data_IF_782092292258
#
_entry.id   IF_782092292258
#
_cell.length_a   1.000
_cell.length_b   1.000
_cell.length_c   1.000
_cell.angle_alpha   90.00
_cell.angle_beta   90.00
_cell.angle_gamma   90.00
#
_symmetry.space_group_name_H-M   'P 1'
#
loop_
_entity.id
_entity.type
_entity.pdbx_description
1 polymer ?
#
# COMPACT_ATOMS: atom_id res chain seq x y z
N UNK A 1 0.23 -2.04 -23.10
CA UNK A 1 -0.63 -0.74 -23.01
C UNK A 1 -1.83 -1.57 -22.28
N UNK A 2 -2.20 -1.19 -20.86
CA UNK A 2 -3.16 -1.45 -19.79
C UNK A 2 -4.35 -0.29 -19.91
N UNK A 3 -5.55 0.05 -20.99
CA UNK A 3 -6.09 1.21 -21.07
C UNK A 3 -6.75 1.33 -19.54
N UNK A 4 -7.51 0.25 -18.80
CA UNK A 4 -8.28 0.61 -17.41
C UNK A 4 -6.91 1.64 -16.23
N UNK A 5 -5.67 0.52 -16.19
CA UNK A 5 -4.70 0.90 -15.08
C UNK A 5 -4.72 2.44 -15.97
N UNK A 6 -4.41 2.98 -17.19
CA UNK A 6 -4.67 4.40 -17.26
C UNK A 6 -5.81 5.66 -16.68
N UNK A 7 -6.94 4.87 -16.76
CA UNK A 7 -7.83 5.75 -17.09
C UNK A 7 -7.88 5.29 -15.01
N UNK A 8 -7.74 4.77 -14.34
CA UNK A 8 -7.52 4.78 -13.07
C UNK A 8 -6.49 5.64 -12.74
N UNK A 9 -5.31 6.19 -12.73
CA UNK A 9 -4.48 6.42 -12.15
C UNK A 9 -5.37 8.16 -12.86
N UNK A 10 -5.72 8.49 -14.01
CA UNK A 10 -6.60 9.73 -14.05
C UNK A 10 -7.48 9.83 -13.47
N UNK A 11 -8.90 8.79 -12.96
CA UNK A 11 -9.53 9.79 -12.59
C UNK A 11 -8.74 9.81 -11.01
N UNK A 12 -7.65 9.14 -9.93
CA UNK A 12 -7.33 9.21 -8.82
C UNK A 12 -6.99 10.80 -9.06
N UNK A 13 -6.34 11.10 -9.85
CA UNK A 13 -6.01 12.47 -10.31
C UNK A 13 -7.09 13.83 -10.45
N UNK A 14 -7.55 13.32 -10.39
CA UNK A 14 -9.11 14.41 -10.96
C UNK A 14 -9.30 14.61 -12.33
N UNK A 15 -8.65 14.18 -13.27
CA UNK A 15 -8.84 14.63 -14.62
C UNK A 15 -10.30 14.84 -15.07
N UNK A 16 -10.80 15.73 -15.43
CA UNK A 16 -12.22 16.10 -15.80
C UNK A 16 -12.65 15.31 -16.81
N UNK A 17 -11.34 14.70 -17.88
CA UNK A 17 -11.81 14.00 -19.20
C UNK A 17 -12.15 12.34 -18.39
N UNK A 18 -11.54 12.13 -17.86
CA UNK A 18 -11.47 10.63 -16.87
C UNK A 18 -12.54 10.53 -16.19
N UNK A 19 -13.06 11.27 -15.21
CA UNK A 19 -14.26 11.60 -14.31
C UNK A 19 -15.33 11.30 -15.35
N UNK A 20 -15.36 12.51 -16.25
CA UNK A 20 -16.72 12.29 -17.39
C UNK A 20 -16.83 11.12 -17.82
N UNK A 21 -15.47 9.87 -18.35
CA UNK A 21 -15.49 8.96 -19.19
C UNK A 21 -16.56 8.01 -18.12
N UNK A 22 -15.62 8.08 -16.81
CA UNK A 22 -16.20 6.72 -15.46
C UNK A 22 -17.54 7.36 -15.18
N UNK A 23 -17.85 8.47 -15.43
CA UNK A 23 -19.55 8.77 -15.61
C UNK A 23 -20.69 8.12 -16.09
N UNK A 24 -19.99 8.24 -17.36
CA UNK A 24 -20.71 7.79 -18.64
C UNK A 24 -21.27 6.69 -18.26
N UNK A 25 -19.86 5.38 -17.82
CA UNK A 25 -19.68 3.73 -17.66
C UNK A 25 -20.67 3.62 -16.42
N UNK A 26 -20.41 4.71 -15.67
CA UNK A 26 -21.99 4.32 -14.38
C UNK A 26 -22.86 4.11 -15.04
N UNK A 27 -23.35 5.85 -15.47
CA UNK A 27 -24.87 5.26 -15.87
C UNK A 27 -25.32 4.30 -17.21
N UNK A 28 -24.58 3.82 -18.09
CA UNK A 28 -24.42 3.15 -18.83
C UNK A 28 -25.07 1.70 -18.31
N UNK A 29 -23.88 1.25 -17.29
CA UNK A 29 -24.40 0.01 -16.43
C UNK A 29 -25.27 0.12 -15.05
N UNK A 30 -26.12 1.54 -14.89
CA UNK A 30 -27.15 1.27 -14.08
C UNK A 30 -26.54 1.40 -12.54
N UNK A 31 -24.68 2.12 -12.53
CA UNK A 31 -24.40 2.01 -11.06
C UNK A 31 -24.87 3.09 -10.35
N UNK A 32 -25.98 3.40 -9.18
CA UNK A 32 -25.82 4.53 -9.07
C UNK A 32 -26.46 3.97 -7.59
N UNK A 33 -26.41 5.18 -6.32
CA UNK A 33 -26.69 5.19 -5.03
C UNK A 33 -28.19 4.73 -5.17
N UNK A 34 -28.92 5.21 -5.82
CA UNK A 34 -30.42 5.33 -5.24
C UNK A 34 -31.07 3.64 -6.17
N UNK A 35 -30.26 3.07 -6.70
CA UNK A 35 -30.53 1.78 -7.40
C UNK A 35 -29.75 0.43 -6.75
N UNK A 36 -31.06 -0.33 -6.22
CA UNK A 36 -31.27 -2.01 -5.75
C UNK A 36 -30.20 -2.62 -6.56
N UNK A 37 -29.46 -2.95 -6.12
CA UNK A 37 -28.24 -3.70 -6.81
C UNK A 37 -27.25 -3.37 -7.80
N UNK A 38 -26.62 -1.90 -7.65
CA UNK A 38 -25.73 -1.56 -8.30
C UNK A 38 -24.63 -2.16 -8.58
N UNK A 39 -24.21 -2.73 -7.85
CA UNK A 39 -22.98 -4.06 -7.25
C UNK A 39 -23.30 -4.75 -8.92
N UNK A 40 -24.37 -5.54 -9.51
CA UNK A 40 -24.72 -6.02 -10.44
C UNK A 40 -24.18 -5.28 -11.47
N UNK A 41 -24.10 -4.30 -11.81
CA UNK A 41 -23.93 -3.18 -12.87
C UNK A 41 -22.24 -3.03 -13.05
N UNK A 42 -21.65 -3.03 -11.75
CA UNK A 42 -20.14 -3.32 -12.01
C UNK A 42 -20.18 -4.50 -12.51
N UNK A 43 -20.56 -5.74 -12.38
CA UNK A 43 -20.91 -7.23 -12.48
C UNK A 43 -20.55 -7.03 -14.27
N UNK A 44 -21.68 -6.28 -14.54
CA UNK A 44 -21.63 -6.69 -16.01
C UNK A 44 -21.11 -5.72 -16.89
N UNK A 45 -21.00 -4.80 -16.18
CA UNK A 45 -19.18 -4.41 -16.75
C UNK A 45 -18.32 -4.55 -17.17
N UNK A 46 -17.72 -5.83 -15.93
CA UNK A 46 -16.87 -6.50 -15.97
C UNK A 46 -16.85 -7.59 -16.88
N UNK A 47 -18.34 -7.87 -17.13
CA UNK A 47 -18.50 -8.83 -18.10
C UNK A 47 -18.50 -8.91 -19.52
N UNK A 48 -18.67 -7.27 -19.66
CA UNK A 48 -18.66 -7.14 -21.17
C UNK A 48 -16.86 -7.22 -21.76
N UNK A 49 -16.17 -7.07 -20.58
CA UNK A 49 -14.42 -7.19 -21.00
C UNK A 49 -14.41 -8.22 -22.14
N UNK A 50 -13.51 -7.37 -23.51
CA UNK A 50 -12.84 -8.53 -24.74
C UNK A 50 -12.27 -9.45 -24.28
N UNK A 51 -12.10 -10.47 -24.22
CA UNK A 51 -11.31 -11.73 -24.34
C UNK A 51 -10.35 -12.16 -25.66
N UNK A 52 -9.54 -12.43 -25.53
CA UNK A 52 -8.52 -13.13 -26.48
C UNK A 52 -8.93 -14.10 -27.09
N UNK A 53 -9.19 -14.45 -28.41
CA UNK A 53 -9.82 -15.35 -29.02
C UNK A 53 -9.05 -16.54 -28.32
N UNK A 54 -7.45 -16.95 -28.10
CA UNK A 54 -7.02 -18.16 -27.89
C UNK A 54 -7.36 -18.48 -26.52
N UNK A 55 -8.43 -17.47 -25.56
CA UNK A 55 -8.95 -18.08 -24.15
C UNK A 55 -9.67 -19.26 -24.11
N UNK A 56 -9.85 -20.21 -23.87
CA UNK A 56 -10.70 -21.20 -23.58
C UNK A 56 -11.47 -20.92 -22.10
N UNK A 57 -13.10 -19.86 -22.32
CA UNK A 57 -13.45 -19.37 -20.59
C UNK A 57 -13.78 -21.07 -19.95
N UNK A 58 -14.14 -21.87 -20.10
CA UNK A 58 -14.62 -23.19 -19.77
C UNK A 58 -13.00 -23.68 -19.10
N UNK A 59 -11.88 -23.86 -19.73
CA UNK A 59 -10.74 -24.04 -18.81
C UNK A 59 -10.61 -23.29 -17.74
N UNK A 60 -10.53 -21.49 -17.99
CA UNK A 60 -10.43 -20.86 -17.13
C UNK A 60 -11.09 -21.07 -15.62
N UNK A 61 -12.64 -21.15 -16.01
CA UNK A 61 -13.51 -21.44 -14.93
C UNK A 61 -13.13 -22.48 -14.28
N UNK A 62 -12.69 -23.64 -14.67
CA UNK A 62 -11.67 -24.87 -14.39
C UNK A 62 -10.77 -24.91 -13.67
N UNK A 63 -9.67 -24.00 -13.91
CA UNK A 63 -9.08 -23.35 -13.03
C UNK A 63 -9.26 -22.78 -11.58
N UNK A 64 -10.08 -22.20 -11.30
CA UNK A 64 -10.95 -21.13 -10.71
C UNK A 64 -11.81 -22.00 -9.79
N UNK A 65 -12.05 -23.13 -10.14
CA UNK A 65 -13.19 -24.24 -9.61
C UNK A 65 -12.45 -24.71 -8.30
N UNK A 66 -10.69 -24.74 -8.02
CA UNK A 66 -9.88 -25.32 -6.90
C UNK A 66 -10.19 -23.99 -5.55
N UNK A 67 -10.89 -22.51 -5.81
CA UNK A 67 -10.49 -21.74 -5.23
C UNK A 67 -11.59 -21.87 -4.66
N UNK A 68 -11.74 -21.17 -3.19
CA UNK A 68 -13.02 -21.65 -1.88
C UNK A 68 -14.43 -20.43 -2.01
N UNK A 69 -13.74 -19.57 -2.58
CA UNK A 69 -15.11 -18.94 -3.18
C UNK A 69 -15.67 -19.36 -4.75
N UNK A 70 -15.65 -19.73 -5.37
CA UNK A 70 -15.68 -19.70 -6.57
C UNK A 70 -17.31 -21.46 -6.90
N UNK A 71 -17.72 -21.54 -5.66
CA UNK A 71 -18.99 -22.08 -5.28
C UNK A 71 -19.60 -21.08 -5.27
N UNK A 72 -19.52 -20.42 -4.64
CA UNK A 72 -19.87 -18.98 -3.81
C UNK A 72 -20.78 -17.88 -4.53
N UNK A 73 -19.51 -17.73 -6.07
CA UNK A 73 -19.51 -16.71 -6.98
C UNK A 73 -20.58 -17.52 -8.17
N UNK A 74 -20.85 -18.78 -7.93
CA UNK A 74 -21.45 -19.72 -9.58
C UNK A 74 -23.18 -19.45 -8.67
N UNK A 75 -23.36 -20.05 -7.43
CA UNK A 75 -24.74 -19.20 -6.94
C UNK A 75 -25.09 -17.85 -6.97
N UNK A 76 -24.13 -16.83 -7.10
CA UNK A 76 -24.61 -15.65 -6.66
C UNK A 76 -24.91 -15.54 -8.26
N UNK A 77 -24.56 -15.81 -8.99
CA UNK A 77 -24.61 -15.37 -10.95
C UNK A 77 -25.81 -16.02 -11.03
N UNK A 78 -25.88 -17.50 -10.72
CA UNK A 78 -27.40 -18.17 -10.84
C UNK A 78 -28.62 -17.56 -10.75
N UNK A 79 -28.11 -16.85 -9.49
CA UNK A 79 -29.70 -16.12 -8.85
C UNK A 79 -29.83 -14.87 -9.37
N UNK A 80 -28.53 -13.87 -9.49
CA UNK A 80 -28.88 -12.43 -9.41
C UNK A 80 -28.45 -11.82 -11.30
N UNK A 81 -27.74 -12.85 -11.89
CA UNK A 81 -27.37 -12.43 -13.17
C UNK A 81 -28.31 -13.95 -14.27
N UNK A 82 -28.94 -14.07 -14.22
CA UNK A 82 -29.87 -15.04 -14.95
C UNK A 82 -29.61 -14.93 -16.48
N UNK A 83 -29.03 -13.56 -17.26
CA UNK A 83 -28.77 -13.56 -18.64
C UNK A 83 -27.63 -13.86 -18.87
N UNK A 84 -26.57 -14.14 -17.85
CA UNK A 84 -25.68 -14.48 -17.88
C UNK A 84 -25.22 -15.88 -18.06
N UNK A 85 -26.53 -16.97 -17.49
CA UNK A 85 -26.06 -18.66 -17.27
C UNK A 85 -25.95 -18.95 -18.89
N UNK A 86 -26.65 -18.60 -19.62
CA UNK A 86 -27.68 -19.37 -20.80
C UNK A 86 -26.34 -18.94 -22.47
N UNK A 87 -25.24 -18.11 -21.48
CA UNK A 87 -23.71 -18.24 -22.11
C UNK A 87 -22.67 -18.62 -21.33
N UNK A 88 -22.35 -20.03 -22.35
CA UNK A 88 -21.16 -20.30 -21.74
C UNK A 88 -19.68 -20.23 -22.34
N UNK A 89 -19.56 -18.66 -21.95
CA UNK A 89 -18.53 -17.86 -22.78
C UNK A 89 -17.78 -17.38 -21.92
N UNK A 90 -16.89 -16.16 -22.04
CA UNK A 90 -15.95 -14.82 -21.87
C UNK A 90 -17.02 -14.42 -20.98
N UNK A 91 -18.16 -13.79 -20.93
CA UNK A 91 -19.12 -13.04 -20.20
C UNK A 91 -19.04 -13.57 -18.48
N UNK A 92 -19.66 -15.07 -18.79
CA UNK A 92 -19.68 -15.63 -17.32
C UNK A 92 -18.46 -16.14 -16.54
N UNK A 93 -17.43 -16.15 -17.50
CA UNK A 93 -16.27 -16.30 -16.69
C UNK A 93 -15.44 -14.90 -16.10
N UNK A 94 -15.31 -13.95 -16.88
CA UNK A 94 -15.39 -12.32 -16.09
C UNK A 94 -16.56 -12.04 -15.48
N UNK A 95 -17.35 -12.30 -14.94
CA UNK A 95 -18.69 -11.92 -14.26
C UNK A 95 -17.90 -12.94 -12.59
N UNK A 96 -17.96 -14.32 -13.01
CA UNK A 96 -17.67 -15.18 -12.15
C UNK A 96 -15.54 -14.48 -11.19
N UNK A 97 -14.91 -14.57 -12.27
CA UNK A 97 -13.59 -13.40 -11.61
C UNK A 97 -14.02 -12.43 -10.96
N UNK A 98 -15.60 -11.32 -11.17
CA UNK A 98 -15.49 -10.35 -10.39
C UNK A 98 -16.18 -10.55 -9.33
N UNK A 99 -17.24 -11.38 -9.32
CA UNK A 99 -17.87 -11.81 -8.09
C UNK A 99 -17.05 -12.58 -6.79
N UNK A 100 -15.83 -13.52 -6.83
CA UNK A 100 -15.39 -14.05 -6.02
C UNK A 100 -14.31 -12.70 -5.61
N UNK A 101 -13.93 -11.63 -6.70
CA UNK A 101 -13.14 -10.49 -5.95
C UNK A 101 -13.85 -9.81 -4.84
N UNK A 102 -15.36 -9.89 -5.53
CA UNK A 102 -16.09 -8.71 -4.59
C UNK A 102 -16.63 -10.02 -3.17
N UNK A 103 -16.32 -10.94 -3.54
CA UNK A 103 -16.51 -11.78 -1.57
C UNK A 103 -15.42 -12.11 -0.95
N UNK A 104 -13.84 -11.35 -1.83
CA UNK A 104 -12.81 -11.43 -1.30
C UNK A 104 -13.07 -10.76 0.09
N UNK A 105 -12.82 -11.17 1.16
CA UNK A 105 -12.36 -11.18 2.37
C UNK A 105 -11.05 -10.69 2.52
N UNK A 106 -9.78 -10.95 1.84
CA UNK A 106 -8.33 -10.66 2.34
C UNK A 106 -8.02 -10.49 0.73
N UNK A 107 -6.66 -10.06 0.97
CA UNK A 107 -5.61 -9.70 0.08
C UNK A 107 -5.05 -10.95 -0.03
N UNK A 108 -5.20 -12.15 0.61
CA UNK A 108 -5.34 -13.40 0.50
C UNK A 108 -6.06 -14.20 -0.40
N UNK A 109 -7.25 -14.06 -0.77
CA UNK A 109 -8.24 -14.63 -1.64
C UNK A 109 -8.12 -14.30 -3.15
N UNK A 110 -7.90 -12.84 -3.08
CA UNK A 110 -7.23 -11.81 -4.31
C UNK A 110 -6.40 -13.29 -5.29
N UNK A 111 -5.16 -13.22 -4.06
CA UNK A 111 -3.50 -14.00 -4.08
C UNK A 111 -4.34 -15.22 -4.80
N UNK A 112 -4.95 -15.99 -4.04
CA UNK A 112 -5.14 -17.18 -4.21
C UNK A 112 -5.91 -17.49 -5.64
N UNK A 113 -6.87 -16.47 -5.67
CA UNK A 113 -7.04 -16.47 -7.41
C UNK A 113 -6.69 -16.45 -8.52
N UNK A 114 -5.30 -15.17 -8.26
CA UNK A 114 -4.75 -15.03 -9.09
C UNK A 114 -3.28 -16.49 -9.07
N UNK A 115 -3.31 -17.05 -8.36
CA UNK A 115 -2.56 -18.15 -8.20
C UNK A 115 -3.06 -19.52 -8.95
N UNK A 116 -4.19 -19.62 -9.19
CA UNK A 116 -5.39 -20.49 -9.73
C UNK A 116 -5.46 -20.29 -10.94
N UNK A 117 -5.12 -18.96 -11.65
CA UNK A 117 -5.14 -18.26 -12.88
C UNK A 117 -3.25 -18.68 -13.56
N UNK A 118 -2.38 -18.85 -12.99
CA UNK A 118 -1.20 -19.03 -13.32
C UNK A 118 -0.83 -20.21 -13.74
N UNK A 119 -1.94 -21.59 -13.16
CA UNK A 119 -1.71 -22.89 -13.48
C UNK A 119 -0.99 -22.94 -14.83
N UNK A 120 -0.05 -23.84 -15.17
CA UNK A 120 0.29 -23.96 -16.88
C UNK A 120 -1.11 -24.12 -17.54
N UNK A 121 -1.58 -25.15 -17.06
CA UNK A 121 -3.27 -25.07 -17.58
C UNK A 121 -4.57 -24.03 -18.27
N UNK A 122 -4.13 -22.50 -17.72
CA UNK A 122 -4.51 -21.75 -18.24
C UNK A 122 -4.20 -20.51 -18.91
N UNK A 123 -4.82 -20.42 -19.99
CA UNK A 123 -3.97 -19.52 -20.83
C UNK A 123 -4.62 -17.94 -21.28
N UNK A 124 -4.54 -18.03 -20.00
CA UNK A 124 -6.02 -16.45 -19.60
C UNK A 124 -4.71 -15.63 -19.18
N UNK A 125 -4.20 -14.73 -19.97
CA UNK A 125 -2.90 -13.63 -19.42
C UNK A 125 -3.29 -12.73 -18.16
N UNK A 126 -2.02 -12.75 -17.53
CA UNK A 126 -1.96 -11.97 -16.20
C UNK A 126 -1.82 -10.32 -16.93
N UNK A 127 -1.78 -10.03 -17.60
CA UNK A 127 -2.00 -8.59 -18.25
C UNK A 127 -4.06 -8.45 -18.27
N UNK A 128 -4.48 -9.44 -18.71
CA UNK A 128 -5.79 -9.64 -18.90
C UNK A 128 -6.55 -9.35 -17.68
N UNK A 129 -6.17 -10.06 -16.55
CA UNK A 129 -6.15 -9.77 -15.45
C UNK A 129 -6.25 -8.63 -14.79
N UNK A 130 -4.82 -8.18 -14.73
CA UNK A 130 -4.17 -6.42 -14.45
C UNK A 130 -5.27 -5.58 -14.80
N UNK A 131 -5.91 -5.38 -16.12
CA UNK A 131 -6.41 -4.62 -16.51
C UNK A 131 -7.86 -4.80 -15.79
N UNK A 132 -8.82 -6.37 -15.98
CA UNK A 132 -9.77 -6.35 -15.10
C UNK A 132 -10.30 -5.73 -13.70
N UNK A 133 -8.42 -5.91 -12.87
CA UNK A 133 -8.89 -5.67 -11.79
C UNK A 133 -8.49 -4.02 -12.05
N UNK A 134 -7.94 -3.28 -12.29
CA UNK A 134 -8.21 -1.86 -12.75
C UNK A 134 -9.54 -1.41 -12.75
N UNK A 135 -10.05 -2.28 -13.90
CA UNK A 135 -11.46 -2.06 -14.02
C UNK A 135 -12.47 -1.74 -12.83
N UNK A 136 -12.21 -3.00 -11.65
CA UNK A 136 -12.72 -3.16 -10.85
C UNK A 136 -12.27 -1.93 -10.11
N UNK A 137 -11.36 -1.77 -9.94
CA UNK A 137 -10.97 -0.19 -8.88
C UNK A 137 -11.23 1.03 -9.18
N UNK A 138 -11.35 1.00 -10.55
CA UNK A 138 -12.08 2.36 -11.10
C UNK A 138 -13.13 2.66 -10.70
N UNK A 139 -14.03 1.69 -10.97
CA UNK A 139 -15.60 1.42 -10.96
C UNK A 139 -15.72 1.58 -9.32
N UNK A 140 -15.48 1.09 -8.14
CA UNK A 140 -15.13 1.04 -7.07
C UNK A 140 -14.74 2.31 -5.99
N UNK A 141 -13.66 3.09 -6.99
CA UNK A 141 -13.22 4.31 -6.61
C UNK A 141 -14.30 5.00 -6.70
N UNK A 142 -15.09 5.41 -8.34
CA UNK A 142 -15.90 6.39 -8.26
C UNK A 142 -17.19 6.20 -7.74
N UNK A 143 -17.75 5.01 -7.13
CA UNK A 143 -18.92 4.66 -6.46
C UNK A 143 -19.10 5.46 -4.73
N UNK A 144 -17.71 5.04 -4.51
CA UNK A 144 -17.08 5.66 -3.33
C UNK A 144 -17.19 7.48 -3.38
N UNK A 145 -16.68 7.81 -4.40
CA UNK A 145 -17.02 8.85 -4.78
C UNK A 145 -18.06 9.82 -4.78
N UNK A 146 -18.85 9.03 -5.16
CA UNK A 146 -21.03 9.37 -5.49
C UNK A 146 -21.23 8.65 -4.26
N UNK A 147 -20.68 8.43 -2.73
CA UNK A 147 -21.11 8.05 -1.57
C UNK A 147 -22.09 6.80 -1.60
N UNK A 148 -21.88 6.28 -2.78
CA UNK A 148 -22.48 4.43 -2.74
C UNK A 148 -21.59 3.74 -1.95
N UNK A 149 -22.49 3.21 -0.62
CA UNK A 149 -22.68 2.34 0.51
C UNK A 149 -21.65 1.26 0.56
N UNK A 150 -19.83 1.42 -0.10
CA UNK A 150 -19.25 -0.22 -0.67
C UNK A 150 -18.25 0.34 0.41
N UNK A 151 -17.57 -1.03 0.51
CA UNK A 151 -16.54 -1.40 1.53
C UNK A 151 -15.19 -0.80 1.25
N UNK A 152 -14.77 0.11 1.57
CA UNK A 152 -13.34 0.30 1.18
C UNK A 152 -12.35 -0.71 1.58
N UNK A 153 -12.43 -1.89 1.83
CA UNK A 153 -12.20 -2.69 2.05
C UNK A 153 -11.18 -3.42 0.70
N UNK A 154 -12.17 -4.02 -0.21
CA UNK A 154 -12.54 -4.49 -1.62
C UNK A 154 -11.55 -3.66 -2.69
N UNK A 155 -12.10 -2.55 -2.65
CA UNK A 155 -11.04 -1.65 -3.13
C UNK A 155 -9.47 -1.65 -2.91
N UNK A 156 -9.14 -1.03 -1.41
CA UNK A 156 -7.68 -1.80 -1.09
C UNK A 156 -7.05 -3.01 -1.40
N UNK A 157 -7.95 -4.18 -1.17
CA UNK A 157 -7.23 -5.82 -1.59
C UNK A 157 -7.38 -5.69 -2.86
N UNK A 158 -8.04 -5.24 -3.89
CA UNK A 158 -7.46 -5.34 -5.19
C UNK A 158 -6.37 -3.98 -5.34
N UNK A 159 -6.27 -3.29 -4.98
CA UNK A 159 -5.35 -2.26 -5.20
C UNK A 159 -3.75 -2.43 -4.96
N UNK A 160 -3.87 -3.54 -3.65
CA UNK A 160 -3.03 -4.04 -2.98
C UNK A 160 -2.41 -5.06 -3.72
N UNK A 161 -3.54 -5.92 -4.40
CA UNK A 161 -3.17 -7.48 -5.21
C UNK A 161 -2.23 -6.45 -6.01
N UNK A 162 -2.54 -6.05 -7.55
CA UNK A 162 -2.46 -5.33 -8.43
C UNK A 162 -0.73 -4.28 -7.74
N UNK A 163 -0.57 -3.86 -7.05
CA UNK A 163 0.50 -3.74 -6.38
C UNK A 163 1.74 -4.72 -6.54
N UNK A 164 1.09 -5.61 -5.35
CA UNK A 164 1.90 -6.60 -5.39
C UNK A 164 2.23 -7.73 -6.66
N UNK A 165 1.15 -7.30 -7.74
CA UNK A 165 1.64 -8.10 -9.29
C UNK A 165 2.30 -7.65 -9.68
N UNK A 166 2.49 -6.06 -9.95
CA UNK A 166 3.44 -5.16 -10.57
C UNK A 166 5.20 -4.85 -10.28
N UNK A 167 4.72 -4.97 -9.25
CA UNK A 167 6.49 -5.61 -7.93
C UNK A 167 6.50 -6.70 -7.66
N UNK A 168 5.90 -7.60 -8.18
CA UNK A 168 6.30 -9.28 -8.18
C UNK A 168 7.29 -9.44 -9.52
N UNK A 169 6.71 -8.73 -10.80
CA UNK A 169 6.78 -8.91 -12.06
C UNK A 169 8.31 -8.80 -12.32
N UNK A 170 9.13 -8.67 -11.09
CA UNK A 170 10.30 -9.11 -11.34
C UNK A 170 11.09 -10.60 -10.66
N UNK A 171 9.89 -11.55 -11.45
CA UNK A 171 10.36 -13.21 -12.24
C UNK A 171 11.82 -13.10 -12.24
N UNK A 172 12.50 -13.10 -11.01
CA UNK A 172 13.96 -13.66 -11.28
C UNK A 172 13.53 -15.34 -10.59
N UNK A 173 13.37 -16.03 -10.99
CA UNK A 173 13.66 -17.34 -11.00
C UNK A 173 14.69 -17.57 -10.03
N UNK A 174 15.20 -18.31 -8.99
CA UNK A 174 16.21 -18.70 -8.55
C UNK A 174 16.55 -20.23 -9.53
N UNK A 175 17.47 -19.79 -10.33
CA UNK A 175 18.05 -20.86 -11.42
C UNK A 175 19.12 -21.74 -9.52
N UNK A 176 18.77 -22.47 -9.78
CA UNK A 176 19.60 -23.26 -9.06
C UNK A 176 20.91 -23.25 -9.49
N UNK A 177 21.99 -23.12 -8.90
CA UNK A 177 23.09 -22.98 -9.42
C UNK A 177 23.96 -21.96 -10.24
N UNK A 178 24.23 -20.35 -9.95
CA UNK A 178 25.56 -20.05 -10.40
C UNK A 178 25.26 -18.92 -11.85
N UNK A 179 24.92 -17.87 -11.21
CA UNK A 179 24.95 -16.83 -12.52
C UNK A 179 23.54 -16.65 -13.26
N UNK A 180 23.39 -15.16 -13.27
CA UNK A 180 21.86 -14.59 -14.10
C UNK A 180 22.59 -14.98 -15.31
N UNK A 181 21.30 -15.05 -16.14
CA UNK A 181 21.17 -15.14 -17.89
C UNK A 181 21.41 -13.46 -18.09
N UNK A 182 22.39 -13.39 -19.39
CA UNK A 182 22.90 -12.08 -19.88
C UNK A 182 21.46 -11.42 -20.04
N UNK A 183 20.67 -10.60 -18.74
CA UNK A 183 19.61 -9.95 -19.03
C UNK A 183 20.37 -8.30 -19.84
N UNK A 184 19.76 -8.21 -21.14
CA UNK A 184 20.43 -7.33 -21.48
C UNK A 184 19.13 -5.99 -20.68
N UNK A 185 20.19 -5.18 -20.09
CA UNK A 185 19.80 -3.81 -20.02
C UNK A 185 19.07 -3.13 -20.62
N UNK A 186 18.29 -2.40 -20.23
CA UNK A 186 17.63 -1.29 -20.46
C UNK A 186 19.31 0.03 -20.68
N UNK A 187 18.58 0.94 -21.79
CA UNK A 187 19.33 2.41 -21.64
C UNK A 187 19.44 3.11 -20.44
N UNK A 188 18.70 3.26 -19.74
CA UNK A 188 17.96 3.53 -18.40
C UNK A 188 18.75 2.93 -17.77
N UNK A 189 18.63 2.01 -17.12
CA UNK A 189 19.20 0.97 -16.40
C UNK A 189 20.65 0.74 -16.91
N UNK A 190 21.48 1.11 -17.85
CA UNK A 190 22.81 1.18 -17.45
C UNK A 190 22.97 2.45 -17.34
N UNK A 191 22.17 3.78 -17.48
CA UNK A 191 22.77 4.85 -17.06
C UNK A 191 22.61 5.10 -15.68
N UNK A 192 22.18 4.13 -14.71
CA UNK A 192 21.75 4.45 -13.72
C UNK A 192 23.20 3.63 -13.04
N UNK A 193 23.11 2.13 -13.55
CA UNK A 193 24.44 1.35 -13.32
C UNK A 193 26.09 2.75 -13.66
N UNK A 194 26.06 3.57 -14.28
CA UNK A 194 27.23 3.56 -14.42
C UNK A 194 27.25 4.90 -13.07
N UNK A 195 26.38 5.43 -13.05
CA UNK A 195 26.70 6.03 -11.74
C UNK A 195 27.32 5.09 -10.52
N UNK A 196 28.55 6.09 -9.83
CA UNK A 196 28.94 5.02 -8.46
C UNK A 196 28.19 6.68 -8.05
N UNK A 197 27.98 5.76 -6.95
CA UNK A 197 27.15 6.63 -5.72
C UNK A 197 28.59 7.13 -4.47
N UNK A 198 28.72 8.67 -4.66
CA UNK A 198 29.51 8.86 -3.71
C UNK A 198 28.35 9.31 -1.99
N UNK A 199 29.22 9.27 -0.92
CA UNK A 199 28.92 9.73 0.39
C UNK A 199 28.06 11.36 0.06
N UNK A 200 26.79 11.64 0.71
CA UNK A 200 26.13 12.75 0.85
C UNK A 200 25.63 12.52 -0.52
N UNK A 201 25.35 12.06 -1.09
CA UNK A 201 24.58 12.04 -2.90
C UNK A 201 23.38 11.43 -2.47
N UNK A 202 22.49 12.23 -2.89
CA UNK A 202 20.54 11.73 -3.26
C UNK A 202 20.51 11.51 -4.56
N UNK A 203 20.60 10.20 -4.92
CA UNK A 203 19.84 9.56 -6.10
C UNK A 203 18.56 9.22 -6.30
N UNK A 204 17.35 9.94 -7.14
CA UNK A 204 15.95 9.63 -7.42
C UNK A 204 16.17 8.75 -8.57
N UNK A 205 15.33 7.55 -8.49
CA UNK A 205 15.00 6.57 -9.49
C UNK A 205 13.71 6.69 -9.62
N UNK A 206 12.70 7.89 -10.85
CA UNK A 206 11.63 7.92 -11.17
C UNK A 206 11.30 6.97 -12.05
N UNK A 207 10.15 5.76 -11.75
CA UNK A 207 10.05 4.30 -12.62
C UNK A 207 8.60 4.42 -12.61
N UNK A 208 7.99 3.82 -13.57
CA UNK A 208 7.16 2.96 -13.45
C UNK A 208 6.70 1.82 -12.84
N UNK A 209 5.60 1.27 -12.50
CA UNK A 209 5.45 -0.33 -12.70
C UNK A 209 5.69 -1.05 -13.26
N UNK A 210 6.48 -2.00 -12.87
CA UNK A 210 6.88 -3.18 -14.05
C UNK A 210 8.24 -3.07 -14.67
N UNK A 211 8.63 -1.73 -14.36
CA UNK A 211 10.06 -1.15 -14.93
C UNK A 211 11.62 -1.80 -14.67
N UNK A 212 10.86 -2.94 -13.70
CA UNK A 212 12.27 -3.47 -13.00
C UNK A 212 13.21 -2.89 -11.56
N UNK A 213 12.61 -1.96 -11.18
CA UNK A 213 13.07 -1.37 -9.86
C UNK A 213 13.92 -2.07 -9.23
N UNK A 214 13.31 -3.50 -8.54
CA UNK A 214 14.29 -3.80 -7.62
C UNK A 214 15.53 -4.69 -8.29
N UNK A 215 15.26 -4.70 -9.67
CA UNK A 215 16.07 -5.26 -10.45
C UNK A 215 17.24 -4.61 -10.82
N UNK A 216 17.18 -3.65 -10.95
CA UNK A 216 17.65 -2.26 -11.18
C UNK A 216 18.74 -2.34 -9.80
N UNK A 217 18.30 -1.95 -8.81
CA UNK A 217 19.17 -1.86 -7.53
C UNK A 217 19.92 -3.34 -7.49
N UNK A 218 19.33 -4.89 -7.41
CA UNK A 218 20.18 -5.17 -7.19
C UNK A 218 21.25 -5.99 -8.23
N UNK A 219 21.28 -5.32 -9.59
CA UNK A 219 22.30 -5.15 -10.58
C UNK A 219 23.11 -4.34 -10.22
N UNK A 220 22.78 -2.72 -9.62
CA UNK A 220 23.55 -2.13 -9.59
C UNK A 220 24.47 -2.47 -8.01
N UNK A 221 23.89 -3.14 -6.76
CA UNK A 221 24.47 -3.74 -5.91
C UNK A 221 25.54 -4.80 -6.00
N UNK A 222 25.30 -5.83 -7.35
CA UNK A 222 26.27 -6.43 -7.89
C UNK A 222 27.77 -5.56 -8.90
N UNK A 223 27.49 -4.88 -9.91
CA UNK A 223 28.43 -4.01 -10.30
C UNK A 223 29.53 -3.20 -9.37
N UNK A 224 28.86 -3.18 -8.10
CA UNK A 224 29.55 -2.70 -6.99
C UNK A 224 30.06 -3.55 -5.57
N UNK A 225 30.75 -4.67 -5.97
CA UNK A 225 30.81 -5.48 -5.09
C UNK A 225 31.74 -4.89 -3.80
N UNK A 226 32.58 -4.06 -4.17
CA UNK A 226 32.88 -3.45 -2.85
C UNK A 226 32.47 -2.48 -2.08
N UNK A 227 30.94 -2.54 -2.18
CA UNK A 227 29.96 -1.12 -1.36
C UNK A 227 28.87 -2.06 -0.74
N UNK A 228 29.01 -1.57 0.29
CA UNK A 228 27.64 -2.26 1.42
C UNK A 228 26.54 -1.31 1.36
N UNK A 229 25.56 -1.96 1.08
CA UNK A 229 24.57 -1.28 0.90
C UNK A 229 23.13 -1.72 2.08
N UNK A 230 22.61 -1.11 2.65
CA UNK A 230 20.87 -1.00 3.16
C UNK A 230 20.04 -1.01 2.11
N UNK A 231 19.45 -1.90 1.90
CA UNK A 231 18.39 -1.95 1.53
C UNK A 231 17.13 -2.22 2.33
N UNK A 232 15.99 -1.10 2.17
CA UNK A 232 14.99 -0.81 2.99
C UNK A 232 13.67 -0.77 2.15
N UNK A 233 12.70 -1.12 2.38
CA UNK A 233 11.69 -1.12 1.99
C UNK A 233 10.44 -1.35 3.12
N UNK A 234 9.17 -0.84 3.04
CA UNK A 234 7.98 -0.65 3.78
C UNK A 234 7.58 -1.73 3.94
N UNK A 235 7.01 -2.80 3.35
CA UNK A 235 6.66 -3.87 2.91
C UNK A 235 7.53 -4.96 3.49
N UNK A 236 7.16 -6.18 4.63
CA UNK A 236 7.54 -7.21 4.83
C UNK A 236 8.01 -8.32 3.64
N UNK A 237 6.60 -8.37 3.00
CA UNK A 237 6.95 -9.03 1.60
C UNK A 237 7.92 -8.66 0.39
N UNK A 238 8.10 -7.64 0.68
CA UNK A 238 8.60 -7.34 -0.37
C UNK A 238 10.50 -7.12 -0.19
N UNK A 239 11.16 -6.56 1.57
CA UNK A 239 12.17 -6.90 2.01
C UNK A 239 12.43 -8.51 2.11
N UNK A 240 11.57 -9.67 2.40
CA UNK A 240 11.60 -11.04 2.70
C UNK A 240 11.89 -11.56 0.84
N UNK A 241 11.64 -10.68 -0.29
CA UNK A 241 11.92 -11.14 -1.27
C UNK A 241 13.25 -10.83 -1.74
N UNK A 242 13.59 -9.39 -1.50
CA UNK A 242 14.81 -8.61 -1.31
C UNK A 242 15.80 -9.55 -1.08
N UNK A 243 15.82 -10.46 0.22
CA UNK A 243 16.68 -11.36 0.68
C UNK A 243 17.23 -12.33 -0.32
N UNK A 244 16.25 -12.88 -0.97
CA UNK A 244 16.65 -14.29 -1.88
C UNK A 244 17.50 -13.67 -3.06
N UNK A 245 17.05 -12.51 -3.56
CA UNK A 245 17.70 -11.99 -4.88
C UNK A 245 19.16 -10.90 -4.85
N UNK A 246 18.94 -10.16 -3.86
CA UNK A 246 20.34 -9.38 -3.76
C UNK A 246 21.63 -9.86 -3.28
N UNK A 247 22.68 -9.46 -3.75
CA UNK A 247 23.92 -10.10 -3.75
C UNK A 247 24.33 -9.64 -2.33
N UNK A 248 25.33 -10.74 -1.42
CA UNK A 248 25.92 -10.42 -0.62
C UNK A 248 26.52 -9.44 0.55
N UNK A 249 26.66 -8.46 -0.20
CA UNK A 249 27.00 -7.14 -0.58
C UNK A 249 25.76 -5.85 0.39
N UNK A 250 24.47 -6.63 0.31
CA UNK A 250 23.37 -6.00 0.61
C UNK A 250 22.87 -6.44 1.77
N UNK A 251 22.38 -5.72 2.80
CA UNK A 251 21.27 -5.97 4.31
C UNK A 251 20.06 -5.76 3.53
N UNK A 252 19.39 -6.56 3.81
CA UNK A 252 17.72 -6.52 3.30
C UNK A 252 16.84 -6.19 4.85
N UNK A 253 16.10 -4.77 5.40
CA UNK A 253 15.19 -4.93 6.33
C UNK A 253 14.03 -4.03 6.21
N UNK A 254 13.40 -3.79 6.96
CA UNK A 254 11.90 -2.59 7.10
C UNK A 254 12.44 -1.77 7.76
N UNK A 255 12.11 -0.55 7.73
CA UNK A 255 12.60 0.35 8.59
C UNK A 255 11.73 0.14 10.24
N UNK A 256 10.50 -0.26 10.04
CA UNK A 256 10.15 -0.72 11.36
C UNK A 256 11.53 -2.25 12.05
N UNK A 257 11.59 -2.40 11.46
CA UNK A 257 12.58 -4.04 11.85
C UNK A 257 13.47 -3.38 12.77
N UNK A 258 14.52 -2.14 11.88
CA UNK A 258 15.56 -1.05 12.49
C UNK A 258 15.15 -0.73 13.33
N UNK A 259 14.08 -0.20 13.50
CA UNK A 259 13.55 0.64 14.99
C UNK A 259 13.26 -0.29 15.88
N UNK A 260 12.50 -1.43 15.54
CA UNK A 260 12.37 -2.59 17.14
C UNK A 260 13.69 -3.13 17.28
N UNK A 261 14.70 -3.37 16.53
CA UNK A 261 15.90 -3.75 17.11
C UNK A 261 16.23 -2.88 18.01
N UNK A 262 16.41 -1.75 17.82
CA UNK A 262 16.82 -0.39 18.77
C UNK A 262 16.19 -0.19 19.82
N UNK A 263 14.91 0.20 19.63
CA UNK A 263 13.84 0.72 20.76
C UNK A 263 12.68 -0.46 21.28
N UNK A 264 12.06 -1.20 19.53
CA UNK A 264 10.83 -1.56 19.81
C UNK A 264 11.07 -3.22 20.88
N UNK A 265 12.29 -3.54 21.23
CA UNK A 265 12.62 -4.30 21.92
C UNK A 265 12.66 -4.97 23.59
N UNK A 266 13.15 -3.41 23.60
CA UNK A 266 12.62 -2.95 25.19
C UNK A 266 11.22 -2.62 25.86
N UNK A 267 10.45 -2.92 24.37
CA UNK A 267 8.81 -2.30 25.22
C UNK A 267 8.20 -3.65 25.20
N UNK A 268 8.81 -4.94 23.92
CA UNK A 268 8.39 -6.55 23.87
C UNK A 268 8.80 -6.77 25.16
N UNK A 269 9.99 -7.09 25.78
CA UNK A 269 10.61 -7.43 26.95
C UNK A 269 9.63 -6.90 28.12
N UNK A 270 9.19 -6.01 28.09
CA UNK A 270 8.39 -5.02 29.25
C UNK A 270 6.84 -5.38 28.92
N UNK A 271 6.50 -6.01 27.63
CA UNK A 271 5.31 -6.53 27.93
C UNK A 271 4.42 -4.98 27.54
N UNK A 272 4.73 -4.06 27.12
CA UNK A 272 4.24 -3.00 26.51
C UNK A 272 3.93 -2.90 25.38
N UNK A 273 4.68 -3.41 24.28
CA UNK A 273 4.22 -3.57 22.87
C UNK A 273 3.21 -3.97 22.75
N UNK A 274 2.49 -3.56 21.43
CA UNK A 274 0.71 -3.68 21.01
C UNK A 274 1.74 -3.07 19.19
N UNK A 275 1.73 -4.90 18.84
CA UNK A 275 1.95 -4.53 17.13
C UNK A 275 1.20 -4.33 16.51
N UNK A 276 -0.20 -3.65 16.84
CA UNK A 276 -1.43 -3.20 16.11
C UNK A 276 -0.99 -1.08 16.45
N UNK A 277 -2.49 -1.06 15.70
CA UNK A 277 -2.69 0.78 16.45
C UNK A 277 -3.26 0.38 17.39
N UNK A 278 -3.11 1.25 18.70
CA UNK A 278 -4.27 1.32 19.71
C UNK A 278 -5.70 1.37 19.28
N UNK A 279 -6.55 0.52 20.01
CA UNK A 279 -7.62 0.68 19.52
C UNK A 279 -8.48 2.42 20.28
N UNK A 280 -9.28 2.56 19.32
CA UNK A 280 -10.13 3.81 19.94
C UNK A 280 -10.17 3.29 21.29
N UNK A 281 -11.19 2.26 21.53
CA UNK A 281 -11.87 1.63 22.84
C UNK A 281 -10.42 1.77 23.80
N UNK A 282 -9.64 1.34 23.75
CA UNK A 282 -8.45 1.65 24.99
C UNK A 282 -7.92 3.03 25.26
N UNK A 283 -7.96 3.82 24.17
CA UNK A 283 -7.49 5.02 23.98
C UNK A 283 -8.72 5.81 25.03
N UNK A 284 -9.93 5.49 24.67
CA UNK A 284 -11.04 6.06 25.54
C UNK A 284 -11.20 6.16 26.90
N UNK A 285 -10.40 4.81 27.71
CA UNK A 285 -9.97 5.17 29.13
C UNK A 285 -8.92 5.63 29.34
N UNK A 286 -8.59 6.20 28.08
CA UNK A 286 -7.40 6.77 29.11
C UNK A 286 -7.36 8.43 29.40
N UNK A 287 -8.16 8.45 28.61
CA UNK A 287 -8.69 10.28 28.61
C UNK A 287 -9.50 10.69 29.86
N UNK A 288 -8.90 12.11 30.18
CA UNK A 288 -9.33 12.36 31.87
C UNK A 288 -10.65 13.86 31.04
N UNK A 289 -10.42 14.11 29.89
CA UNK A 289 -11.57 15.20 29.46
C UNK A 289 -12.75 15.10 29.10
N UNK A 290 -13.93 14.27 30.08
CA UNK A 290 -15.24 13.53 29.87
C UNK A 290 -16.30 14.72 29.56
N UNK A 291 -15.95 16.32 28.79
CA UNK A 291 -17.45 17.34 28.72
C UNK A 291 -16.67 17.37 27.34
N UNK A 292 -18.03 17.47 26.86
CA UNK A 292 -18.76 18.29 25.54
C UNK A 292 -18.44 17.20 24.47
N UNK A 293 -17.95 16.20 24.31
CA UNK A 293 -17.86 14.91 23.22
C UNK A 293 -18.05 13.90 23.18
N UNK A 294 -18.67 12.74 23.42
CA UNK A 294 -18.63 11.23 23.43
C UNK A 294 -16.97 10.75 23.58
N UNK A 295 -16.50 10.03 24.82
CA UNK A 295 -15.11 9.87 24.73
C UNK A 295 -14.70 8.62 23.31
N UNK A 296 -15.80 8.13 22.89
CA UNK A 296 -15.28 7.21 21.62
C UNK A 296 -14.65 8.34 20.22
N UNK A 297 -15.54 9.23 20.23
CA UNK A 297 -15.38 10.24 19.05
C UNK A 297 -14.09 11.23 19.67
N UNK A 298 -13.72 11.66 20.96
CA UNK A 298 -12.47 11.94 20.93
C UNK A 298 -11.34 11.13 20.69
N UNK A 299 -11.92 10.17 21.46
CA UNK A 299 -10.42 8.82 21.41
C UNK A 299 -10.33 8.50 20.13
N UNK A 300 -10.99 8.80 18.79
CA UNK A 300 -10.71 8.59 17.39
C UNK A 300 -10.10 9.85 17.19
N UNK A 301 -10.66 11.37 17.92
CA UNK A 301 -9.16 12.54 17.19
C UNK A 301 -7.98 12.33 17.88
N UNK A 302 -7.88 12.01 19.12
CA UNK A 302 -6.83 11.61 19.95
C UNK A 302 -5.85 10.57 19.14
N UNK A 303 -6.42 9.43 18.69
CA UNK A 303 -5.87 8.30 18.23
C UNK A 303 -5.07 8.54 16.62
N UNK A 304 -5.95 9.65 16.21
CA UNK A 304 -5.51 9.94 14.70
C UNK A 304 -4.62 11.61 15.07
N UNK A 305 -4.66 12.07 16.10
CA UNK A 305 -3.41 12.85 16.84
C UNK A 305 -2.18 12.45 16.84
N UNK A 306 -2.43 11.59 17.44
CA UNK A 306 -1.08 9.99 17.84
C UNK A 306 -0.54 9.68 16.28
N UNK A 307 -1.27 9.13 15.64
CA UNK A 307 -1.17 8.68 14.22
C UNK A 307 -0.52 9.52 13.23
N UNK A 308 -0.79 10.82 13.48
CA UNK A 308 -0.76 11.92 12.53
C UNK A 308 1.37 12.68 13.10
N UNK A 309 1.04 12.66 14.23
CA UNK A 309 2.40 12.79 14.97
C UNK A 309 3.64 11.77 14.53
N UNK A 310 3.28 10.26 14.79
CA UNK A 310 4.29 9.92 14.50
C UNK A 310 4.65 9.48 13.74
N UNK A 311 3.63 9.70 12.19
CA UNK A 311 4.14 9.67 10.99
C UNK A 311 5.03 11.26 10.96
N UNK A 312 4.96 12.51 11.75
CA UNK A 312 4.93 13.97 11.21
C UNK A 312 7.26 13.45 11.41
N UNK A 313 8.08 14.22 10.93
CA UNK A 313 9.16 14.61 11.41
C UNK A 313 9.26 15.80 12.86
N UNK A 314 8.42 16.28 13.59
CA UNK A 314 8.31 17.08 14.40
C UNK A 314 8.58 16.63 15.84
N UNK A 315 9.57 17.20 16.29
CA UNK A 315 9.76 16.41 18.18
C UNK A 315 8.83 16.83 18.55
N UNK A 316 7.89 17.42 18.76
CA UNK A 316 6.38 17.38 19.36
C UNK A 316 5.37 17.58 18.72
N UNK A 317 4.43 17.06 19.99
CA UNK A 317 2.78 16.72 19.51
C UNK A 317 2.51 18.67 19.34
N UNK A 318 1.95 19.17 18.08
CA UNK A 318 1.33 20.52 18.63
C UNK A 318 -0.20 20.12 17.52
N UNK A 319 -0.78 21.54 17.71
CA UNK A 319 -2.49 21.52 16.88
C UNK A 319 -2.22 21.27 15.35
N UNK A 320 -1.38 21.31 14.60
CA UNK A 320 -1.09 20.53 13.14
C UNK A 320 -1.50 18.76 12.93
N UNK A 321 -1.36 18.35 13.66
CA UNK A 321 -1.47 16.92 13.95
C UNK A 321 -3.00 16.53 14.38
N UNK A 322 -3.30 17.64 14.85
CA UNK A 322 -5.11 17.41 14.76
C UNK A 322 -6.19 17.43 13.95
N UNK A 323 -7.03 16.53 13.49
CA UNK A 323 -7.70 16.10 12.21
C UNK A 323 -8.21 17.54 12.25
N UNK A 324 -8.81 17.90 11.10
CA UNK A 324 -9.27 19.15 10.65
C UNK A 324 -10.99 18.93 10.51
N UNK A 325 -11.51 17.44 10.44
CA UNK A 325 -12.54 17.37 10.53
C UNK A 325 -12.93 16.16 11.32
N UNK A 326 -14.05 15.32 11.78
CA UNK A 326 -14.33 14.45 12.24
C UNK A 326 -15.99 14.30 12.65
N UNK A 327 -15.93 12.32 12.25
CA UNK A 327 -17.48 12.57 12.44
C UNK A 327 -18.18 12.27 14.02
N UNK A 328 -19.21 13.00 14.32
CA UNK A 328 -19.69 13.47 15.61
C UNK A 328 -20.51 11.78 15.67
N UNK A 329 -21.23 11.72 17.09
CA UNK A 329 -22.21 10.35 17.47
C UNK A 329 -23.13 10.53 16.46
N UNK A 330 -23.57 11.45 15.72
CA UNK A 330 -24.65 11.21 14.68
C UNK A 330 -24.14 11.15 13.14
N UNK A 331 -23.20 10.43 13.31
CA UNK A 331 -22.33 10.14 11.97
C UNK A 331 -22.07 11.84 10.68
N UNK A 332 -22.48 12.50 11.25
CA UNK A 332 -22.01 14.27 10.16
C UNK A 332 -20.83 14.38 10.98
N UNK A 333 -19.82 15.03 9.58
CA UNK A 333 -18.91 15.60 9.48
C UNK A 333 -18.90 17.25 9.99
N UNK A 334 -18.07 17.25 10.95
CA UNK A 334 -17.92 18.88 11.75
C UNK A 334 -16.61 19.21 11.82
N UNK A 335 -16.16 20.71 11.86
CA UNK A 335 -15.12 21.04 12.02
C UNK A 335 -14.64 20.69 13.26
N UNK A 336 -13.48 20.44 13.74
CA UNK A 336 -12.87 20.28 14.74
C UNK A 336 -12.55 22.33 15.25
N UNK A 337 -13.45 22.19 15.89
CA UNK A 337 -13.14 23.76 17.34
C UNK A 337 -11.55 23.83 18.06
N UNK A 338 -11.36 25.11 18.03
CA UNK A 338 -9.80 25.31 18.10
C UNK A 338 -9.81 24.75 19.77
N UNK A 339 -10.37 24.57 20.62
CA UNK A 339 -10.83 24.47 21.81
C UNK A 339 -10.73 22.53 21.84
N UNK A 340 -11.10 21.94 21.15
CA UNK A 340 -10.84 20.80 20.81
C UNK A 340 -9.82 19.97 20.39
N UNK A 341 -9.04 21.24 19.57
CA UNK A 341 -7.90 20.65 19.15
C UNK A 341 -7.04 20.99 20.16
N UNK A 342 -7.12 21.85 20.98
CA UNK A 342 -6.32 22.07 22.47
C UNK A 342 -6.39 20.67 23.11
N UNK A 343 -7.50 20.75 23.62
CA UNK A 343 -7.64 19.28 24.35
C UNK A 343 -6.98 18.12 23.78
N UNK A 344 -7.47 17.87 22.45
CA UNK A 344 -6.85 16.93 21.63
C UNK A 344 -5.25 16.45 22.09
N UNK A 345 -4.88 17.73 21.77
CA UNK A 345 -3.36 17.42 21.84
C UNK A 345 -2.74 17.50 23.42
N UNK A 346 -2.82 18.23 24.44
CA UNK A 346 -3.03 18.13 25.43
C UNK A 346 -3.03 16.83 26.06
N UNK A 347 -4.56 16.07 25.38
CA UNK A 347 -4.46 14.27 26.23
C UNK A 347 -3.69 13.26 25.17
N UNK A 348 -2.96 13.53 24.09
CA UNK A 348 -2.31 13.00 22.89
C UNK A 348 -1.42 13.09 23.75
N UNK A 349 -0.28 14.23 24.32
CA UNK A 349 0.56 14.23 24.82
C UNK A 349 0.58 13.54 25.98
N UNK A 350 -0.03 13.91 26.68
CA UNK A 350 0.14 13.00 27.86
C UNK A 350 0.21 11.40 27.92
N UNK A 351 -1.28 11.02 26.88
CA UNK A 351 -0.99 9.49 26.68
C UNK A 351 0.41 9.26 26.02
N UNK A 352 0.99 10.24 25.28
CA UNK A 352 2.77 9.89 24.51
C UNK A 352 3.52 9.99 25.52
N UNK A 353 3.26 10.80 26.89
CA UNK A 353 4.25 11.11 28.04
C UNK A 353 4.07 9.72 28.86
N UNK A 354 3.01 8.97 28.64
CA UNK A 354 3.26 7.29 29.90
C UNK A 354 3.19 6.54 28.93
N UNK A 355 3.42 6.20 27.60
CA UNK A 355 3.63 5.74 26.46
C UNK A 355 5.15 5.31 26.31
N UNK A 356 5.75 6.70 26.55
CA UNK A 356 7.20 6.21 26.64
C UNK A 356 8.04 5.69 28.17
N UNK A 357 7.28 5.65 29.06
CA UNK A 357 7.82 4.79 30.43
C UNK A 357 7.55 3.42 30.49
N UNK A 358 8.82 3.05 30.66
CA UNK A 358 9.14 1.50 30.36
C UNK A 358 8.63 1.06 31.76
N UNK A 359 8.54 1.33 33.22
CA UNK A 359 8.15 1.09 34.43
C UNK A 359 7.18 2.14 35.14
N UNK A 360 6.36 1.34 35.40
CA UNK A 360 5.38 2.33 36.50
C UNK A 360 3.77 2.42 35.70
N UNK A 361 3.52 1.38 35.20
CA UNK A 361 2.04 1.64 34.54
C UNK A 361 2.04 -0.36 34.67
N UNK A 362 1.68 -0.55 36.22
CA UNK A 362 1.33 -1.85 36.46
C UNK A 362 0.24 -2.65 35.61
N UNK A 363 -0.96 -2.13 35.25
CA UNK A 363 -1.62 -2.37 34.24
C UNK A 363 -1.04 -2.50 32.84
N UNK A 364 -0.14 -1.81 32.62
CA UNK A 364 0.19 -1.70 30.98
C UNK A 364 -0.47 -1.18 30.54
N UNK A 365 -0.97 -0.13 30.43
CA UNK A 365 -2.62 0.77 29.60
C UNK A 365 -2.27 1.46 28.66
N UNK A 366 -0.82 2.27 29.23
CA UNK A 366 0.15 2.73 27.96
C UNK A 366 1.15 2.20 26.72
N UNK A 367 0.11 1.47 26.13
CA UNK A 367 0.71 0.15 25.20
C UNK A 367 1.79 1.21 24.01
N UNK A 368 2.38 0.37 23.69
CA UNK A 368 3.34 1.19 22.73
C UNK A 368 3.31 0.92 21.49
N UNK A 369 2.66 1.15 20.41
CA UNK A 369 2.09 0.69 19.11
C UNK A 369 3.63 0.63 18.46
N UNK A 370 3.59 0.11 17.37
CA UNK A 370 4.79 0.08 16.07
C UNK A 370 4.84 1.21 15.49
N UNK A 371 4.29 2.42 15.10
CA UNK A 371 4.32 3.62 14.46
C UNK A 371 5.16 4.49 15.82
N UNK A 372 4.89 4.26 16.76
CA UNK A 372 5.33 4.96 18.03
C UNK A 372 6.70 4.96 18.39
N UNK A 373 6.88 3.18 18.41
CA UNK A 373 8.23 3.26 18.65
C UNK A 373 9.27 3.69 17.53
N UNK A 374 8.62 3.40 16.29
CA UNK A 374 10.00 4.27 15.60
C UNK A 374 9.53 5.64 15.66
N UNK A 375 8.93 6.28 16.29
CA UNK A 375 8.32 7.57 16.07
C UNK A 375 9.99 8.10 17.40
N UNK A 376 10.04 7.16 18.37
CA UNK A 376 11.06 7.37 19.51
C UNK A 376 12.54 7.16 18.64
N UNK A 377 12.42 6.16 17.33
CA UNK A 377 14.12 5.64 17.03
C UNK A 377 14.14 7.26 15.74
N UNK A 378 13.24 7.94 15.46
CA UNK A 378 13.67 8.92 14.39
C UNK A 378 14.07 9.97 15.49
N UNK A 379 13.12 10.23 16.62
CA UNK A 379 13.54 11.72 17.49
C UNK A 379 14.74 11.02 18.37
N UNK A 380 15.44 9.81 18.19
CA UNK A 380 16.99 10.14 18.98
C UNK A 380 17.65 10.04 17.86
N UNK A 381 17.76 10.33 16.30
CA UNK A 381 18.31 10.71 15.45
C UNK A 381 19.35 9.79 15.21
N UNK A 382 18.89 8.35 14.42
CA UNK A 382 19.69 7.19 14.52
C UNK A 382 20.74 6.99 13.39
N UNK A 383 21.94 6.84 13.39
CA UNK A 383 23.09 6.88 12.56
C UNK A 383 23.13 5.16 12.00
N UNK A 384 22.49 5.05 10.35
CA UNK A 384 22.89 4.00 10.30
C UNK A 384 23.96 3.65 9.27
N UNK A 385 25.36 3.31 10.47
CA UNK A 385 27.02 3.44 10.02
C UNK A 385 27.26 2.10 9.33
N UNK A 386 27.83 1.93 8.80
CA UNK A 386 28.89 0.34 7.94
C UNK A 386 27.95 0.07 6.80
N UNK A 387 27.75 1.82 5.99
CA UNK A 387 26.90 1.39 4.93
C UNK A 387 27.47 2.82 3.78
N UNK A 388 27.59 1.92 2.66
CA UNK A 388 28.55 3.40 2.08
C UNK A 388 26.90 3.84 1.02
N UNK A 389 25.73 2.92 0.75
CA UNK A 389 24.74 3.95 0.58
C UNK A 389 23.22 3.07 0.91
N UNK A 390 22.51 3.90 1.27
CA UNK A 390 20.97 3.44 1.18
C UNK A 390 19.94 3.48 0.34
N UNK A 391 19.71 1.94 0.06
CA UNK A 391 18.71 1.65 -1.13
C UNK A 391 16.83 2.18 -0.37
N UNK A 392 15.86 2.72 -0.52
CA UNK A 392 14.76 2.88 -0.06
C UNK A 392 14.12 2.71 -1.27
N UNK A 393 13.29 1.41 -1.89
CA UNK A 393 12.30 0.89 -2.20
C UNK A 393 11.07 1.31 -1.93
N UNK A 394 10.01 1.74 -2.98
CA UNK A 394 8.82 2.16 -3.10
C UNK A 394 8.60 3.61 -2.13
N UNK A 395 9.97 4.55 -2.09
CA UNK A 395 10.05 5.40 -1.86
C UNK A 395 9.08 6.34 -1.53
N UNK A 396 7.95 6.43 -2.64
CA UNK A 396 7.16 7.36 -2.41
C UNK A 396 5.47 6.91 -1.05
N UNK A 397 5.73 6.08 -0.44
CA UNK A 397 5.12 5.74 -0.09
C UNK A 397 5.96 5.65 2.21
N UNK A 398 7.21 6.55 1.81
CA UNK A 398 7.38 6.60 2.58
C UNK A 398 6.77 8.22 3.69
N UNK A 399 6.76 7.79 5.22
CA UNK A 399 6.00 8.53 6.14
C UNK A 399 7.30 9.98 6.28
N UNK A 400 6.69 10.88 6.39
CA UNK A 400 7.94 12.51 7.02
C UNK A 400 9.02 12.18 8.09
N UNK A 401 8.71 11.01 8.86
CA UNK A 401 9.02 10.62 9.93
C UNK A 401 10.79 9.90 9.43
N UNK A 402 9.91 8.79 8.28
CA UNK A 402 11.09 7.74 7.78
C UNK A 402 11.86 8.66 6.68
N UNK A 403 11.51 9.86 6.20
CA UNK A 403 12.40 10.41 5.27
C UNK A 403 13.18 11.37 6.33
N UNK A 404 13.05 12.34 7.08
CA UNK A 404 13.54 12.25 8.52
C UNK A 404 14.83 11.84 8.62
N UNK A 405 14.60 9.86 9.02
CA UNK A 405 15.82 9.05 9.19
C UNK A 405 16.96 9.24 8.17
N UNK A 406 15.93 8.78 6.55
CA UNK A 406 16.78 8.43 5.47
C UNK A 406 17.81 9.83 5.38
N UNK A 407 16.94 11.24 5.25
CA UNK A 407 17.58 11.85 4.68
C UNK A 407 18.91 12.67 5.96
N UNK A 408 19.05 12.20 7.03
CA UNK A 408 20.02 12.59 8.36
C UNK A 408 21.46 11.41 8.07
N UNK A 409 21.01 10.82 7.13
CA UNK A 409 22.23 10.35 7.21
C UNK A 409 23.79 10.70 6.39
N UNK A 410 24.57 9.87 6.58
CA UNK A 410 25.57 10.94 5.95
C UNK A 410 26.22 9.77 4.48
N UNK A 411 25.75 8.81 4.18
CA UNK A 411 26.09 7.70 3.41
C UNK A 411 25.10 8.38 2.09
N UNK A 412 25.55 7.62 0.78
CA UNK A 412 24.41 7.73 -0.20
C UNK A 412 22.99 7.32 -0.06
N UNK A 413 22.50 7.94 -1.18
CA UNK A 413 20.61 7.39 -1.30
C UNK A 413 20.67 7.25 -2.00
N UNK A 414 20.43 5.97 -2.76
CA UNK A 414 19.45 5.63 -3.63
C UNK A 414 17.79 5.50 -3.65
N UNK A 415 16.52 6.34 -3.87
CA UNK A 415 15.43 6.79 -3.62
C UNK A 415 14.58 5.90 -4.64
N UNK A 416 13.91 5.01 -4.93
CA UNK A 416 13.51 4.54 -6.44
C UNK A 416 12.27 4.31 -5.58
N UNK A 417 10.79 4.56 -6.80
CA UNK A 417 9.98 4.54 -6.94
C UNK A 417 8.42 5.03 -7.72
N UNK A 418 6.99 4.27 -7.58
CA UNK A 418 6.60 4.97 -8.81
C UNK A 418 5.40 5.89 -7.86
N UNK A 419 6.02 7.17 -8.37
CA UNK A 419 4.91 8.20 -7.66
C UNK A 419 3.52 8.17 -8.34
N UNK A 420 3.15 7.39 -8.98
CA UNK A 420 1.58 7.32 -9.25
C UNK A 420 1.16 6.01 -8.08
N UNK A 421 1.57 5.27 -7.87
CA UNK A 421 1.75 4.00 -7.05
C UNK A 421 1.66 3.99 -5.45
N UNK A 422 1.40 5.22 -4.69
CA UNK A 422 1.41 6.02 -3.55
C UNK A 422 -0.16 5.11 -2.63
N UNK A 423 0.17 3.99 -2.28
CA UNK A 423 -0.91 3.20 -1.40
C UNK A 423 -0.65 2.92 -0.10
N UNK A 424 -0.05 3.65 0.99
CA UNK A 424 0.27 4.22 2.20
C UNK A 424 -0.13 5.36 2.82
N UNK A 425 -0.89 6.28 1.79
CA UNK A 425 -1.04 7.68 2.23
C UNK A 425 -1.96 7.57 3.55
N UNK A 426 -3.23 6.70 3.78
CA UNK A 426 -3.40 6.24 5.00
C UNK A 426 -2.66 6.50 6.20
N UNK A 427 -1.51 6.03 6.55
CA UNK A 427 -0.16 6.19 7.18
C UNK A 427 0.50 7.63 7.17
N UNK A 428 -0.01 8.11 6.38
CA UNK A 428 0.40 9.85 6.91
C UNK A 428 1.46 9.28 5.25
N UNK A 429 1.84 8.49 4.90
CA UNK A 429 2.65 8.49 3.77
C UNK A 429 2.98 9.90 2.95
N UNK A 430 3.39 10.39 2.76
CA UNK A 430 3.92 12.08 1.37
C UNK A 430 4.72 11.52 0.21
N UNK A 431 4.55 11.79 -1.23
CA UNK A 431 5.16 11.38 -1.72
C UNK A 431 6.30 11.76 -1.95
N UNK A 432 7.16 11.33 -1.18
CA UNK A 432 8.71 11.73 -0.98
C UNK A 432 9.51 11.86 -2.27
N UNK A 433 9.11 10.85 -3.63
CA UNK A 433 9.80 10.98 -4.52
C UNK A 433 9.79 12.56 -5.49
N UNK A 434 8.58 13.41 -4.64
CA UNK A 434 8.51 14.88 -5.21
C UNK A 434 8.94 15.67 -4.12
N UNK A 435 9.11 15.60 -2.54
CA UNK A 435 9.72 16.62 -1.65
C UNK A 435 11.11 16.47 -1.22
N UNK A 436 12.08 15.57 -1.48
CA UNK A 436 13.35 15.40 -0.86
C UNK A 436 14.14 15.77 -2.10
N UNK A 437 15.06 17.03 -1.46
CA UNK A 437 16.15 17.55 -2.42
C UNK A 437 16.86 16.32 -3.02
N UNK A 438 16.99 16.19 -4.49
CA UNK A 438 18.06 15.17 -4.90
C UNK A 438 19.35 16.01 -5.39
N UNK A 439 20.46 15.67 -5.75
CA UNK A 439 21.77 15.31 -6.72
C UNK A 439 21.97 15.15 -8.19
N UNK A 440 20.39 14.33 -8.12
CA UNK A 440 20.41 13.00 -9.55
C UNK A 440 19.05 12.72 -9.71
N UNK A 441 18.51 12.70 -10.63
CA UNK A 441 17.38 12.24 -10.91
C UNK A 441 17.61 11.00 -11.93
N UNK A 442 17.38 10.06 -12.34
CA UNK A 442 17.22 8.73 -13.58
C UNK A 442 15.50 8.69 -13.14
N UNK A 443 15.43 8.24 -14.73
CA UNK A 443 13.89 7.35 -14.54
C UNK A 443 14.15 6.08 -15.24
N UNK A 444 13.22 5.52 -15.40
CA UNK A 444 13.16 4.01 -15.46
C UNK A 444 11.48 3.53 -15.65
N UNK A 445 11.48 3.99 -17.21
CA UNK A 445 9.95 4.44 -18.17
C UNK A 445 10.16 3.03 -19.32
N UNK A 446 10.57 2.19 -19.07
CA UNK A 446 10.99 0.79 -19.97
C UNK A 446 11.14 -0.39 -19.21
#
# INVERSE_FOLDING_TARGET
>A
FIPWKKLYHRSVLREAEALRRVERLLRDFSIAGEQEGCVLGLIRLVASTPTAPKVDPSTVLRCLGSHPLFPKAQLCILHKLPDLQSRAGPEKMWATLAVMVLFSDSVGDIQRLLECLRSPSCDLGMVEVTEVLYCMATLLFAMRDRSIPITNRIHYNIFYCLYLMENASGTVQPLEEGGWPDVKLTHEQQRILNHKIEPGQIVKIMAFAGTGKTSTLVKYAEKFPDLKFLYVAFNKAVTEKGKKVFPRNVTCKTFHSLAFESVGRHYKDKGKLNFSKMSVFSISFLLRYRKGQSLFVRGKTVSQTLENFFSSSDEEICEEHTPVWFKNTHGQMQLVSQEEKQINVEEAREIWHNMKKLDGDADKRYKMPCDGYLKLWQLSKPQLSGYDAIFVDEAQDCTPAIVDIVQSQKCGKILVGDPHQQIYTFRGAVNTLYLVPHTHVFYLTQ
#
